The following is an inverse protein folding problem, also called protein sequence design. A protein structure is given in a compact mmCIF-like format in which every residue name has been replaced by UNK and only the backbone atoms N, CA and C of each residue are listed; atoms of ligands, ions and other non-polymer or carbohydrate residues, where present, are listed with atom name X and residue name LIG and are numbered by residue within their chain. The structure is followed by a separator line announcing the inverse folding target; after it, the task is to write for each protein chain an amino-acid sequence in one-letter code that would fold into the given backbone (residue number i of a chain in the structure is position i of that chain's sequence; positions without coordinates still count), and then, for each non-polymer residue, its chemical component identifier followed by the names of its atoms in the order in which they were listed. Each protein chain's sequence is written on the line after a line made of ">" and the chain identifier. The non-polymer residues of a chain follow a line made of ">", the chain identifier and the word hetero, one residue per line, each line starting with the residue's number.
data_IF_983965001034
#
_entry.id   IF_983965001034
#
_cell.length_a   1.000
_cell.length_b   1.000
_cell.length_c   1.000
_cell.angle_alpha   90.00
_cell.angle_beta   90.00
_cell.angle_gamma   90.00
#
_symmetry.space_group_name_H-M   'P 1'
#
loop_
_entity.id
_entity.type
_entity.pdbx_description
1 polymer ?
#
# COMPACT_ATOMS: atom_id res chain seq x y z
N UNK A 1 -0.43 17.57 3.76
CA UNK A 1 -0.99 18.32 4.76
C UNK A 1 -0.62 17.53 5.91
N UNK A 2 -1.31 16.35 6.04
CA UNK A 2 -1.41 15.61 7.88
C UNK A 2 0.34 14.61 7.72
N UNK A 3 0.64 14.50 6.84
CA UNK A 3 1.96 13.73 6.99
C UNK A 3 3.29 14.78 7.10
N UNK A 4 2.95 16.55 6.47
CA UNK A 4 3.88 16.99 6.74
C UNK A 4 4.29 17.78 8.35
N UNK A 5 2.67 17.91 8.66
CA UNK A 5 2.64 18.21 10.34
C UNK A 5 3.11 17.15 11.13
N UNK A 6 3.59 16.08 11.02
CA UNK A 6 4.22 14.63 11.51
C UNK A 6 5.43 14.33 11.62
N UNK A 7 5.75 15.19 10.32
CA UNK A 7 7.21 15.42 10.14
C UNK A 7 7.90 16.47 10.70
N UNK A 8 7.19 17.38 11.18
CA UNK A 8 7.40 18.46 12.69
C UNK A 8 7.71 18.21 14.03
N UNK A 9 7.30 17.06 14.18
CA UNK A 9 7.48 16.34 15.45
C UNK A 9 8.58 15.16 15.79
N UNK A 10 9.82 15.85 16.27
CA UNK A 10 10.87 14.64 16.80
C UNK A 10 10.63 13.97 17.66
N UNK A 11 10.45 12.47 17.12
CA UNK A 11 9.71 11.34 17.08
C UNK A 11 11.26 10.20 17.03
N UNK A 12 11.36 9.79 18.37
CA UNK A 12 12.34 8.71 18.13
C UNK A 12 12.42 7.29 17.18
N UNK A 13 11.16 6.93 17.59
CA UNK A 13 10.50 5.97 16.56
C UNK A 13 9.12 6.14 16.24
N UNK A 14 8.54 5.47 14.75
CA UNK A 14 7.19 5.96 14.28
C UNK A 14 6.92 4.18 14.28
N UNK A 15 5.05 4.24 14.40
CA UNK A 15 4.77 2.89 14.49
C UNK A 15 3.49 3.39 13.29
N UNK A 16 3.45 2.79 12.81
CA UNK A 16 2.10 3.12 11.25
C UNK A 16 1.55 1.81 11.55
N UNK A 17 -0.27 2.29 12.03
CA UNK A 17 -1.12 1.22 11.41
C UNK A 17 -1.93 1.52 10.57
N UNK A 18 -2.48 0.58 9.93
CA UNK A 18 -3.25 0.34 8.09
C UNK A 18 -4.14 -1.00 8.34
N UNK A 19 -5.48 -0.93 8.08
CA UNK A 19 -6.58 -1.78 7.93
C UNK A 19 -5.93 -2.70 6.28
N UNK A 20 -5.70 -1.55 5.63
CA UNK A 20 -5.80 -1.85 3.95
C UNK A 20 -4.55 -2.09 3.34
N UNK A 21 -4.25 -3.62 2.61
CA UNK A 21 -3.31 -4.04 2.30
C UNK A 21 -2.40 -2.61 1.32
N UNK A 22 -1.53 -1.83 1.27
CA UNK A 22 -1.16 -1.23 1.01
C UNK A 22 -1.78 -0.72 -1.02
N UNK A 23 -2.20 0.27 -0.85
CA UNK A 23 -3.14 0.44 -2.27
C UNK A 23 -1.77 0.46 -3.61
N UNK A 24 -2.18 0.25 -4.71
CA UNK A 24 -1.37 0.16 -5.95
C UNK A 24 -0.81 1.06 -5.80
N UNK A 25 -0.80 2.20 -5.12
CA UNK A 25 -0.57 3.46 -6.03
C UNK A 25 0.59 3.77 -4.88
N UNK A 26 1.28 3.92 -6.16
CA UNK A 26 3.36 4.38 -5.91
C UNK A 26 3.28 5.36 -4.45
N UNK A 27 2.35 6.61 -5.11
CA UNK A 27 2.69 7.97 -3.98
C UNK A 27 2.25 7.60 -3.02
N UNK A 28 1.31 6.69 -2.57
CA UNK A 28 0.83 6.49 -1.25
C UNK A 28 1.70 5.45 -0.63
N UNK A 29 2.38 4.58 -1.04
CA UNK A 29 3.56 3.63 -0.60
C UNK A 29 4.33 4.75 -0.33
N UNK A 30 5.11 5.78 -0.76
CA UNK A 30 5.98 6.74 -0.72
C UNK A 30 5.99 7.49 0.51
N UNK A 31 4.57 7.85 0.49
CA UNK A 31 4.14 8.94 1.93
C UNK A 31 4.28 8.26 3.41
N UNK A 32 3.65 6.87 2.78
CA UNK A 32 3.75 5.90 3.82
C UNK A 32 5.27 5.41 4.41
N UNK A 33 6.38 5.29 3.66
CA UNK A 33 7.73 5.12 3.71
C UNK A 33 8.17 6.36 3.97
N UNK A 34 8.43 7.59 3.64
CA UNK A 34 8.90 8.62 4.22
C UNK A 34 8.32 8.70 5.43
N UNK A 35 6.77 8.61 5.78
CA UNK A 35 6.54 8.77 7.30
C UNK A 35 7.61 8.10 8.15
N UNK A 36 7.58 6.98 7.79
CA UNK A 36 7.92 5.66 8.37
C UNK A 36 9.71 5.98 8.55
N UNK A 37 10.36 6.12 7.68
CA UNK A 37 11.76 6.53 7.28
C UNK A 37 12.29 8.07 6.32
N UNK A 38 11.86 9.08 6.99
CA UNK A 38 11.92 10.74 6.13
C UNK A 38 13.43 10.58 6.01
N UNK A 39 14.62 10.12 6.39
CA UNK A 39 15.84 10.53 5.96
C UNK A 39 16.41 9.83 5.01
N UNK A 40 15.66 8.27 4.58
CA UNK A 40 16.03 7.74 3.24
C UNK A 40 15.08 7.46 1.99
N UNK A 41 13.31 8.15 3.01
CA UNK A 41 12.52 8.78 1.58
C UNK A 41 12.38 9.91 1.81
N UNK A 42 12.83 11.09 1.20
CA UNK A 42 12.89 12.03 1.26
C UNK A 42 11.65 13.13 0.38
N UNK A 43 12.41 12.57 -0.62
CA UNK A 43 12.11 13.23 -2.34
C UNK A 43 10.87 12.41 -2.76
N UNK A 44 9.44 12.58 -3.07
CA UNK A 44 8.88 11.96 -4.24
C UNK A 44 9.37 11.85 -5.56
N UNK A 45 9.98 12.82 -6.15
CA UNK A 45 10.49 12.86 -7.29
C UNK A 45 11.46 11.44 -7.92
N UNK A 46 12.47 11.89 -6.96
CA UNK A 46 13.34 10.63 -6.61
C UNK A 46 13.14 9.31 -6.64
N UNK A 47 12.14 9.41 -5.93
CA UNK A 47 11.82 7.64 -6.03
C UNK A 47 11.10 7.39 -7.03
N UNK A 48 9.96 8.38 -7.66
CA UNK A 48 9.35 8.14 -8.76
C UNK A 48 10.11 8.03 -10.33
N UNK A 49 11.57 8.82 -9.66
CA UNK A 49 12.61 8.26 -11.24
C UNK A 49 13.24 7.14 -10.79
N UNK A 50 13.36 6.46 -9.54
CA UNK A 50 13.74 5.87 -9.41
C UNK A 50 13.10 4.05 -9.84
N UNK A 51 11.79 4.48 -9.59
CA UNK A 51 10.54 3.36 -9.57
C UNK A 51 10.49 3.67 -11.40
N UNK A 52 10.33 4.01 -11.96
CA UNK A 52 10.02 4.12 -13.38
C UNK A 52 11.41 4.02 -14.25
N UNK A 53 12.50 4.51 -13.88
CA UNK A 53 13.52 3.76 -14.49
C UNK A 53 14.05 2.04 -14.30
N UNK A 54 13.28 1.48 -13.16
CA UNK A 54 13.16 0.37 -12.83
C UNK A 54 11.89 -0.55 -13.34
N UNK A 55 10.81 0.12 -13.82
CA UNK A 55 9.81 -0.19 -14.40
C UNK A 55 10.09 -0.76 -15.93
N UNK A 56 10.92 0.32 -16.77
CA UNK A 56 11.59 0.19 -17.99
C UNK A 56 12.39 -1.27 -18.16
N UNK A 57 12.71 -1.65 -17.42
CA UNK A 57 13.73 -3.16 -16.95
C UNK A 57 13.00 -4.19 -16.85
N UNK A 58 11.92 -4.58 -16.48
CA UNK A 58 10.64 -5.41 -15.69
C UNK A 58 9.96 -5.35 -15.10
N UNK A 59 9.32 -4.23 -14.86
CA UNK A 59 8.78 -3.82 -13.43
C UNK A 59 7.54 -4.87 -12.36
N UNK A 60 8.00 -5.68 -12.79
CA UNK A 60 7.14 -6.79 -11.47
C UNK A 60 8.38 -6.93 -10.46
N UNK A 61 9.68 -7.04 -10.70
CA UNK A 61 10.74 -7.58 -10.12
C UNK A 61 11.05 -6.58 -9.01
N UNK A 62 10.60 -5.47 -9.54
CA UNK A 62 11.04 -3.62 -8.70
C UNK A 62 9.78 -3.85 -7.03
N UNK A 63 8.90 -4.39 -7.28
CA UNK A 63 7.78 -4.28 -6.15
C UNK A 63 8.51 -5.12 -5.47
N UNK A 64 8.50 -6.24 -5.91
CA UNK A 64 8.93 -7.57 -5.07
C UNK A 64 10.28 -6.77 -4.09
N UNK A 65 11.12 -6.78 -5.35
CA UNK A 65 12.79 -6.42 -4.47
C UNK A 65 12.19 -5.87 -3.02
N UNK A 66 10.85 -4.22 -3.68
CA UNK A 66 10.92 -3.34 -2.30
C UNK A 66 10.36 -4.06 -1.38
N UNK A 67 9.28 -4.63 -1.51
CA UNK A 67 8.46 -5.67 -0.31
C UNK A 67 9.75 -6.20 0.06
N UNK A 68 10.41 -7.29 -0.62
CA UNK A 68 11.27 -7.50 0.32
C UNK A 68 12.27 -7.19 1.42
N UNK A 69 12.59 -5.83 0.92
CA UNK A 69 13.50 -4.92 1.58
C UNK A 69 12.09 -4.31 2.89
N UNK A 70 11.04 -4.09 2.72
CA UNK A 70 10.46 -4.06 3.65
C UNK A 70 9.72 -4.82 4.38
N UNK A 71 9.85 -5.91 3.99
CA UNK A 71 8.98 -7.38 4.88
C UNK A 71 9.86 -7.42 6.62
N UNK A 72 11.12 -6.92 6.76
CA UNK A 72 11.66 -6.74 8.14
C UNK A 72 10.32 -5.50 8.67
N UNK A 73 9.70 -4.52 8.00
CA UNK A 73 9.40 -3.04 8.64
C UNK A 73 8.07 -3.25 9.04
N UNK A 74 7.52 -4.44 7.95
CA UNK A 74 5.60 -4.42 8.28
C UNK A 74 5.28 -5.84 8.10
N UNK A 75 5.04 -5.59 9.47
CA UNK A 75 3.58 -7.01 9.87
C UNK A 75 2.51 -6.70 9.28
N UNK A 76 2.53 -8.08 8.30
CA UNK A 76 0.87 -8.02 7.71
C UNK A 76 0.71 -9.81 8.25
N UNK A 77 -0.61 -9.74 8.82
CA UNK A 77 -1.02 -11.30 9.12
C UNK A 77 -2.66 -11.26 8.23
N UNK A 78 -3.01 -12.47 7.82
CA UNK A 78 -4.26 -12.97 6.89
C UNK A 78 -5.18 -13.05 7.75
N UNK A 79 -6.38 -12.53 7.68
CA UNK A 79 -7.44 -13.80 8.65
C UNK A 79 -7.46 -14.76 8.74
N UNK A 80 -7.15 -15.61 7.32
CA UNK A 80 -7.03 -16.99 7.52
C UNK A 80 -5.87 -18.11 7.76
N UNK A 81 -4.63 -17.20 7.99
CA UNK A 81 -3.46 -17.66 8.88
C UNK A 81 -4.00 -17.65 10.54
N UNK A 82 -4.51 -16.62 11.01
CA UNK A 82 -4.78 -16.58 12.85
C UNK A 82 -5.99 -16.74 13.25
N UNK A 83 -7.09 -17.04 11.98
CA UNK A 83 -8.98 -17.72 12.84
C UNK A 83 -8.93 -18.57 11.90
N UNK A 84 -8.12 -20.04 12.37
CA UNK A 84 -8.85 -20.95 11.69
C UNK A 84 -10.95 -22.12 12.24
N UNK A 85 -11.06 -21.16 13.00
CA UNK A 85 -12.80 -21.37 13.28
C UNK A 85 -13.58 -20.33 12.43
N UNK A 86 -12.87 -18.94 11.41
CA UNK A 86 -13.50 -18.59 10.97
C UNK A 86 -13.76 -18.96 9.50
N UNK A 87 -15.32 -19.21 8.91
CA UNK A 87 -15.68 -19.65 7.77
C UNK A 87 -14.78 -18.76 6.72
N UNK A 88 -14.75 -19.44 5.46
CA UNK A 88 -14.30 -18.88 4.55
C UNK A 88 -15.40 -17.50 3.79
N UNK A 89 -15.21 -16.77 3.16
CA UNK A 89 -15.81 -15.41 2.65
C UNK A 89 -16.67 -16.10 1.70
N UNK A 90 -18.01 -16.07 1.90
CA UNK A 90 -18.86 -16.13 -0.13
C UNK A 90 -18.83 -14.83 -0.61
N UNK A 91 -18.38 -15.11 -1.88
CA UNK A 91 -18.71 -13.71 -2.51
C UNK A 91 -19.49 -14.17 -3.72
N UNK A 92 -20.32 -13.77 -3.80
CA UNK A 92 -21.46 -13.48 -4.90
C UNK A 92 -21.40 -12.43 -6.13
N UNK A 93 -21.37 -12.56 -7.37
CA UNK A 93 -21.69 -11.34 -8.43
C UNK A 93 -22.88 -11.92 -9.05
N UNK A 94 -23.99 -11.00 -8.48
CA UNK A 94 -25.14 -11.11 -8.99
C UNK A 94 -25.34 -9.91 -10.19
N UNK A 95 -25.14 -10.30 -11.37
CA UNK A 95 -25.97 -9.39 -12.74
C UNK A 95 -27.01 -9.48 -12.54
N UNK A 96 -27.21 -8.18 -12.86
CA UNK A 96 -28.51 -7.62 -12.99
C UNK A 96 -28.46 -7.13 -14.17
N UNK A 97 -29.59 -7.31 -14.98
CA UNK A 97 -29.85 -6.06 -16.37
C UNK A 97 -30.74 -4.93 -15.95
N UNK A 98 -30.55 -4.09 -17.07
CA UNK A 98 -31.17 -2.71 -16.56
C UNK A 98 -32.29 -2.98 -17.04
N UNK A 99 -33.54 -2.54 -16.50
CA UNK A 99 -35.03 -2.22 -16.92
C UNK A 99 -35.36 -1.28 -17.80
N UNK A 100 -36.29 -1.59 -18.21
CA UNK A 100 -36.86 -1.05 -19.46
C UNK A 100 -36.72 0.54 -19.52
N UNK A 101 -37.06 1.01 -18.27
CA UNK A 101 -37.49 2.24 -17.50
C UNK A 101 -35.61 2.76 -17.42
N UNK A 102 -34.74 2.50 -17.24
CA UNK A 102 -33.29 2.86 -16.82
C UNK A 102 -32.70 2.44 -18.50
N UNK A 103 -33.08 1.90 -19.48
CA UNK A 103 -32.60 1.57 -21.07
C UNK A 103 -33.42 2.96 -21.80
N UNK A 104 -34.50 3.46 -21.44
CA UNK A 104 -35.03 4.88 -21.94
C UNK A 104 -34.43 5.79 -21.60
#
# INVERSE_FOLDING_TARGET
>A
KLSEILREFKNTNRLLLTGTPLQNNLHELWSLLNFLLPDVFNSSDDFDAWFNTSQCLGGNSMVERLHAVLKPFLLRRLKIEVEKGLKPKKELKVYVGLSKMQRE
#
